data_IF_700426542584
#
_entry.id   IF_700426542584
#
_cell.length_a   1.000
_cell.length_b   1.000
_cell.length_c   1.000
_cell.angle_alpha   90.00
_cell.angle_beta   90.00
_cell.angle_gamma   90.00
#
_symmetry.space_group_name_H-M   'P 1'
#
loop_
_entity.id
_entity.type
_entity.pdbx_description
1 polymer ?
#
# COMPACT_ATOMS: atom_id res chain seq x y z
N UNK A 1 2.66 12.47 11.23
CA UNK A 1 3.25 11.82 10.96
C UNK A 1 3.25 11.12 12.35
N UNK A 2 3.24 12.09 13.48
CA UNK A 2 4.23 12.00 15.07
C UNK A 2 4.04 10.11 15.48
N UNK A 3 3.02 10.06 15.70
CA UNK A 3 2.69 8.61 16.54
C UNK A 3 2.26 7.63 16.41
N UNK A 4 1.67 7.54 14.76
CA UNK A 4 1.18 6.12 14.14
C UNK A 4 1.84 5.18 13.51
N UNK A 5 2.89 5.76 13.34
CA UNK A 5 3.49 4.86 12.18
C UNK A 5 5.24 4.71 13.19
N UNK A 6 5.26 3.46 12.89
CA UNK A 6 6.54 2.84 13.36
C UNK A 6 7.46 3.42 12.52
N UNK A 7 8.83 3.19 13.62
CA UNK A 7 10.10 3.70 13.11
C UNK A 7 10.55 3.40 11.87
N UNK A 8 10.02 2.20 11.80
CA UNK A 8 10.18 1.10 10.34
C UNK A 8 9.86 1.85 9.05
N UNK A 9 8.73 2.12 9.44
CA UNK A 9 7.82 3.04 8.89
C UNK A 9 8.07 4.21 8.07
N UNK A 10 8.20 5.04 8.97
CA UNK A 10 9.11 6.57 9.08
C UNK A 10 10.47 6.37 8.53
N UNK A 11 11.26 5.34 8.51
CA UNK A 11 12.52 5.29 8.54
C UNK A 11 12.30 5.05 6.36
N UNK A 12 11.64 3.60 6.20
CA UNK A 12 10.94 3.52 4.69
C UNK A 12 11.06 4.44 3.84
N UNK A 13 9.86 5.37 4.48
CA UNK A 13 9.37 6.72 3.56
C UNK A 13 10.38 7.63 3.08
N UNK A 14 10.59 7.65 4.84
CA UNK A 14 11.96 8.88 4.62
C UNK A 14 13.27 8.53 3.48
N UNK A 15 13.81 7.52 3.61
CA UNK A 15 14.65 6.82 2.69
C UNK A 15 14.01 6.94 1.24
N UNK A 16 12.76 6.46 1.27
CA UNK A 16 12.39 6.35 -0.29
C UNK A 16 11.92 8.20 -0.89
N UNK A 17 11.83 8.89 0.07
CA UNK A 17 11.47 10.45 -0.33
C UNK A 17 12.59 10.90 -0.83
N UNK A 18 13.96 10.46 0.20
CA UNK A 18 15.15 11.15 0.12
C UNK A 18 15.87 10.61 -1.20
N UNK A 19 15.69 9.34 -1.53
CA UNK A 19 16.32 8.55 -2.88
C UNK A 19 15.81 9.60 -4.44
N UNK A 20 15.22 11.02 -4.16
CA UNK A 20 14.47 11.06 -5.37
C UNK A 20 15.10 11.13 -6.44
N UNK A 21 14.19 10.46 -7.64
CA UNK A 21 14.12 10.78 -8.88
C UNK A 21 15.56 9.93 -9.69
N UNK A 22 16.41 9.28 -9.31
CA UNK A 22 17.57 9.07 -9.52
C UNK A 22 17.23 7.08 -9.07
N UNK A 23 17.21 6.34 -10.62
CA UNK A 23 17.07 4.86 -10.19
C UNK A 23 18.75 4.49 -10.50
N UNK A 24 19.07 4.73 -9.23
CA UNK A 24 20.51 4.63 -8.89
C UNK A 24 20.81 2.74 -7.74
N UNK A 25 20.64 2.14 -8.36
CA UNK A 25 21.17 1.32 -8.61
C UNK A 25 21.37 -0.07 -6.68
N UNK A 26 20.27 0.81 -6.01
CA UNK A 26 20.99 0.49 -4.22
C UNK A 26 19.48 -0.42 -3.52
N UNK A 27 18.88 -1.31 -4.09
CA UNK A 27 18.50 -2.13 -3.13
C UNK A 27 17.10 -1.72 -1.84
N UNK A 28 16.47 -0.59 -2.36
CA UNK A 28 15.51 -0.25 -1.74
C UNK A 28 14.14 -0.95 -1.97
N UNK A 29 13.43 -1.18 -1.74
CA UNK A 29 11.71 -1.98 -1.50
C UNK A 29 11.42 -0.74 -2.58
N UNK A 30 10.99 -1.66 -3.73
CA UNK A 30 10.02 -0.64 -4.85
C UNK A 30 9.08 -1.53 -5.66
N UNK A 31 8.02 -0.60 -4.85
CA UNK A 31 6.48 -1.31 -5.67
C UNK A 31 5.95 -0.66 -6.73
N UNK A 32 5.47 -1.59 -7.57
CA UNK A 32 4.71 -0.69 -8.95
C UNK A 32 3.37 -0.70 -8.32
N UNK A 33 2.64 0.61 -8.74
CA UNK A 33 1.31 0.69 -9.00
C UNK A 33 0.36 1.12 -10.29
N UNK A 34 -0.29 0.30 -10.59
CA UNK A 34 -0.67 -0.12 -12.15
C UNK A 34 -2.50 0.31 -11.68
N UNK A 35 -2.30 1.67 -12.10
CA UNK A 35 -4.18 1.75 -12.18
C UNK A 35 -4.44 1.32 -13.55
N UNK A 36 -5.12 0.53 -13.77
CA UNK A 36 -5.76 0.02 -15.11
C UNK A 36 -6.31 0.96 -15.99
N UNK A 37 -7.32 0.43 -16.83
CA UNK A 37 -7.97 0.92 -18.13
C UNK A 37 -9.24 2.22 -17.17
N UNK A 38 -9.06 3.21 -17.74
CA UNK A 38 -10.26 4.13 -16.84
C UNK A 38 -11.45 3.94 -17.56
N UNK A 39 -12.11 4.45 -16.84
CA UNK A 39 -13.88 4.45 -17.12
C UNK A 39 -13.96 5.86 -18.29
N UNK A 40 -13.20 6.49 -18.65
CA UNK A 40 -13.20 7.03 -19.43
C UNK A 40 -12.28 6.84 -20.98
N UNK A 41 -11.59 5.61 -20.90
CA UNK A 41 -10.78 5.01 -22.05
C UNK A 41 -9.55 5.56 -21.65
N UNK A 42 -9.38 6.59 -20.66
CA UNK A 42 -7.57 6.53 -20.67
C UNK A 42 -6.94 5.64 -20.18
N UNK A 43 -5.85 5.92 -20.33
CA UNK A 43 -4.89 4.72 -20.57
C UNK A 43 -4.51 4.47 -19.15
N UNK A 44 -4.04 3.38 -18.78
CA UNK A 44 -3.20 3.01 -17.81
C UNK A 44 -2.36 4.17 -17.06
N UNK A 45 -2.47 4.12 -15.31
CA UNK A 45 -1.46 5.34 -15.19
C UNK A 45 -0.37 4.22 -14.00
N UNK A 46 1.10 4.29 -14.45
CA UNK A 46 1.89 3.29 -13.57
C UNK A 46 2.50 4.38 -13.22
N UNK A 47 2.76 3.78 -11.59
CA UNK A 47 3.14 4.87 -10.40
C UNK A 47 4.51 3.92 -9.79
N UNK A 48 5.50 4.11 -9.86
CA UNK A 48 7.24 3.20 -9.78
C UNK A 48 8.45 3.84 -9.22
N UNK A 49 9.39 3.34 -8.88
CA UNK A 49 10.05 4.04 -8.24
C UNK A 49 10.90 5.62 -8.94
N UNK A 50 10.77 5.36 -10.69
CA UNK A 50 11.15 6.63 -11.08
C UNK A 50 10.05 7.64 -11.28
N UNK A 51 8.79 7.52 -10.69
CA UNK A 51 7.88 8.63 -10.91
C UNK A 51 7.24 8.80 -9.72
N UNK A 52 7.33 8.04 -8.48
CA UNK A 52 6.98 8.27 -7.07
C UNK A 52 6.47 9.78 -6.85
N UNK A 53 5.18 9.64 -5.99
CA UNK A 53 4.44 10.89 -5.78
C UNK A 53 3.55 11.31 -7.27
N UNK A 54 3.64 10.61 -8.64
CA UNK A 54 2.63 11.02 -9.03
C UNK A 54 1.10 11.29 -8.68
N UNK A 55 0.63 12.28 -9.22
CA UNK A 55 -0.80 13.07 -8.86
C UNK A 55 -1.22 11.96 -10.21
N UNK A 56 -2.43 11.21 -9.43
CA UNK A 56 -3.65 10.25 -9.62
C UNK A 56 -4.56 10.83 -9.26
N UNK A 57 -5.88 11.05 -10.18
CA UNK A 57 -7.06 11.64 -9.81
C UNK A 57 -7.85 10.74 -9.34
N UNK A 58 -8.95 11.09 -8.64
CA UNK A 58 -9.80 10.24 -7.12
C UNK A 58 -10.23 8.99 -8.24
N UNK A 59 -10.66 9.86 -10.08
CA UNK A 59 -11.31 8.95 -10.51
C UNK A 59 -10.38 8.04 -11.00
N UNK A 60 -9.36 8.24 -11.08
CA UNK A 60 -7.92 7.30 -11.65
C UNK A 60 -8.11 6.32 -10.65
N UNK A 61 -7.67 6.62 -9.24
CA UNK A 61 -7.40 5.42 -8.27
C UNK A 61 -8.87 4.85 -7.53
N UNK A 62 -9.84 5.17 -8.47
CA UNK A 62 -11.15 4.30 -7.73
C UNK A 62 -10.90 2.82 -7.66
N UNK A 63 -10.39 2.45 -8.98
CA UNK A 63 -9.96 0.57 -8.96
C UNK A 63 -9.03 0.98 -8.16
N UNK A 64 -8.52 -0.07 -7.09
CA UNK A 64 -7.52 -0.91 -6.13
C UNK A 64 -6.11 -0.92 -7.33
N UNK A 65 -4.99 -0.49 -7.43
CA UNK A 65 -4.29 -0.41 -8.61
C UNK A 65 -3.58 -1.65 -8.20
N UNK A 66 -3.45 -2.91 -9.27
CA UNK A 66 -2.27 -3.86 -9.70
C UNK A 66 -0.93 -3.55 -8.71
N UNK A 67 -0.48 -4.63 -7.88
CA UNK A 67 1.07 -3.94 -7.63
C UNK A 67 1.96 -4.99 -8.06
N UNK A 68 3.03 -4.65 -8.12
CA UNK A 68 4.12 -5.56 -8.74
C UNK A 68 5.81 -5.38 -8.01
N UNK A 69 6.34 -6.34 -7.63
CA UNK A 69 7.46 -6.22 -7.08
C UNK A 69 8.51 -6.19 -7.83
N UNK A 70 9.57 -5.40 -7.79
CA UNK A 70 11.06 -5.20 -8.29
C UNK A 70 11.43 -6.77 -8.43
N UNK A 71 11.93 -7.13 -9.74
CA UNK A 71 12.23 -8.51 -10.44
C UNK A 71 13.42 -8.51 -9.78
N UNK A 72 14.44 -7.85 -9.27
CA UNK A 72 16.02 -8.35 -8.34
C UNK A 72 14.91 -8.37 -6.46
N UNK A 73 14.76 -7.35 -6.12
CA UNK A 73 13.71 -8.30 -5.05
C UNK A 73 12.94 -9.99 -5.24
N UNK A 74 12.11 -9.63 -5.22
CA UNK A 74 11.24 -11.26 -6.58
C UNK A 74 12.15 -11.80 -6.32
N UNK A 75 13.37 -12.65 -7.32
CA UNK A 75 14.41 -13.56 -7.07
C UNK A 75 14.92 -14.00 -6.06
N UNK A 76 15.01 -13.12 -5.24
CA UNK A 76 15.24 -13.37 -3.63
C UNK A 76 13.96 -13.64 -2.39
N UNK A 77 12.94 -13.78 -3.48
CA UNK A 77 12.08 -14.49 -2.74
C UNK A 77 12.24 -15.94 -2.57
N UNK A 78 11.64 -16.40 -1.27
CA UNK A 78 11.41 -18.45 -1.36
C UNK A 78 9.93 -18.12 -2.36
N UNK A 79 9.94 -19.69 -3.29
CA UNK A 79 8.72 -19.89 -4.23
C UNK A 79 7.66 -19.50 -3.66
N UNK A 80 7.47 -20.13 -2.31
CA UNK A 80 5.67 -19.85 -1.52
C UNK A 80 5.83 -19.05 -0.79
N UNK A 81 6.41 -17.94 -1.05
CA UNK A 81 6.44 -16.41 0.07
C UNK A 81 5.44 -15.89 -0.13
N UNK A 82 4.16 -15.88 0.70
CA UNK A 82 3.20 -14.83 0.84
C UNK A 82 3.54 -13.34 1.25
N UNK A 83 3.07 -12.68 0.61
CA UNK A 83 3.25 -11.26 1.34
C UNK A 83 1.41 -10.55 1.65
N UNK A 84 1.42 -9.23 2.57
CA UNK A 84 0.70 -8.79 2.73
C UNK A 84 1.20 -7.21 2.38
N UNK A 85 0.10 -6.62 1.99
CA UNK A 85 0.11 -4.92 1.59
C UNK A 85 -1.15 -4.23 1.96
N UNK A 86 -0.33 -3.12 2.62
CA UNK A 86 -1.82 -2.54 3.24
C UNK A 86 -1.30 -1.02 2.13
N UNK A 87 -2.96 -0.07 2.51
CA UNK A 87 -2.50 1.31 1.96
C UNK A 87 -3.44 2.11 2.92
N UNK A 88 -2.70 3.37 2.85
CA UNK A 88 -2.81 4.20 3.89
C UNK A 88 -2.55 6.10 3.29
N UNK A 89 -3.70 6.97 4.16
CA UNK A 89 -3.62 7.97 3.69
C UNK A 89 -3.34 9.17 5.08
N UNK A 90 -1.85 9.10 5.28
CA UNK A 90 -1.57 9.69 6.59
C UNK A 90 -1.99 11.65 6.53
N UNK A 91 -2.30 12.33 5.81
CA UNK A 91 -2.58 13.46 5.63
C UNK A 91 -4.13 14.10 5.87
N UNK A 92 -5.05 13.02 6.45
CA UNK A 92 -6.51 13.20 6.50
C UNK A 92 -6.35 13.91 7.37
N UNK A 93 -7.74 14.74 8.02
CA UNK A 93 -8.19 15.67 6.73
C UNK A 93 -7.73 16.78 5.69
N UNK A 94 -6.48 17.41 5.95
CA UNK A 94 -5.59 18.15 5.66
C UNK A 94 -4.59 17.83 5.55
N UNK A 95 -3.45 17.86 4.87
CA UNK A 95 -1.59 17.45 5.39
C UNK A 95 -0.95 18.44 5.96
N UNK A 96 -1.58 19.71 6.29
CA UNK A 96 -0.87 20.43 7.09
C UNK A 96 -1.49 20.44 8.53
N UNK A 97 -2.91 19.47 8.80
CA UNK A 97 -3.40 19.35 9.97
C UNK A 97 -3.73 17.77 10.02
N UNK A 98 -3.10 16.90 10.25
CA UNK A 98 -3.39 15.54 9.81
C UNK A 98 -4.48 14.36 11.04
N UNK A 99 -5.40 14.75 11.65
CA UNK A 99 -5.69 14.70 13.00
C UNK A 99 -6.85 13.35 12.63
N UNK A 100 -7.40 13.29 11.37
CA UNK A 100 -7.49 12.10 11.23
C UNK A 100 -7.22 10.86 10.66
N UNK A 101 -5.55 11.56 9.97
CA UNK A 101 -5.22 10.21 9.48
C UNK A 101 -3.86 9.85 10.83
N UNK A 102 -3.25 8.79 10.26
CA UNK A 102 -3.63 7.83 9.05
C UNK A 102 -4.37 7.28 8.84
N UNK A 103 -5.84 7.02 7.66
CA UNK A 103 -6.44 6.49 6.99
C UNK A 103 -5.94 4.95 6.73
N UNK A 104 -6.52 3.88 7.10
CA UNK A 104 -6.26 2.61 6.27
C UNK A 104 -7.30 2.48 5.52
N UNK A 105 -6.73 2.74 4.25
CA UNK A 105 -7.52 2.72 2.65
C UNK A 105 -7.14 0.88 2.43
N UNK A 106 -6.85 -0.18 2.41
CA UNK A 106 -6.87 -1.28 2.09
C UNK A 106 -6.16 -2.66 2.71
N UNK A 107 -5.98 -3.59 2.75
CA UNK A 107 -5.51 -4.52 3.60
C UNK A 107 -5.65 -5.75 2.95
N UNK A 108 -4.68 -6.65 1.84
CA UNK A 108 -4.83 -7.42 1.10
C UNK A 108 -3.91 -8.46 1.49
N UNK A 109 -4.25 -9.54 1.73
CA UNK A 109 -2.78 -10.75 2.37
C UNK A 109 -3.45 -11.95 1.14
N UNK A 110 -2.26 -13.31 0.97
CA UNK A 110 -1.94 -13.98 0.62
C UNK A 110 -1.60 -13.10 -0.89
N UNK A 111 -0.67 -12.23 -1.02
CA UNK A 111 0.00 -12.07 -2.40
C UNK A 111 0.68 -12.95 -2.72
N UNK A 112 0.50 -13.50 -3.80
CA UNK A 112 2.27 -14.17 -4.31
C UNK A 112 2.47 -13.44 -5.70
N UNK A 113 4.12 -14.11 -5.81
CA UNK A 113 4.59 -13.37 -6.90
C UNK A 113 4.54 -14.34 -8.43
N UNK A 114 3.69 -13.44 -9.16
CA UNK A 114 3.05 -14.03 -10.56
C UNK A 114 4.54 -14.05 -11.18
N UNK A 115 5.46 -15.18 -11.34
CA UNK A 115 6.27 -15.13 -11.92
C UNK A 115 6.94 -15.12 -13.95
N UNK A 116 4.99 -15.86 -14.47
CA UNK A 116 4.79 -15.85 -15.29
C UNK A 116 3.91 -14.65 -16.58
N UNK A 117 4.02 -13.87 -15.72
CA UNK A 117 3.26 -12.47 -16.45
C UNK A 117 4.29 -11.26 -16.35
N UNK A 118 5.09 -11.06 -15.76
CA UNK A 118 5.80 -10.14 -15.07
C UNK A 118 7.31 -9.71 -16.37
N UNK A 119 7.21 -8.43 -16.46
CA UNK A 119 7.97 -7.88 -17.36
C UNK A 119 9.52 -8.09 -16.80
N UNK A 120 10.92 -7.26 -17.41
CA UNK A 120 12.14 -7.43 -16.89
C UNK A 120 12.41 -6.98 -15.46
N UNK A 121 11.74 -6.01 -15.63
CA UNK A 121 12.28 -5.37 -13.96
C UNK A 121 11.12 -5.56 -12.98
N UNK A 122 10.00 -5.84 -13.15
CA UNK A 122 8.56 -5.87 -12.33
C UNK A 122 7.83 -6.81 -12.72
N UNK A 123 7.55 -7.85 -10.97
CA UNK A 123 6.93 -9.07 -11.50
C UNK A 123 5.68 -8.98 -9.93
N UNK A 124 4.58 -9.06 -11.49
CA UNK A 124 2.84 -9.19 -10.45
C UNK A 124 2.64 -9.64 -9.13
N UNK A 125 2.51 -8.89 -8.18
CA UNK A 125 1.77 -9.50 -6.98
C UNK A 125 0.10 -9.54 -7.14
N UNK A 126 -0.01 -10.83 -7.37
CA UNK A 126 -1.44 -11.54 -7.44
C UNK A 126 -2.10 -12.79 -6.13
N UNK A 127 -3.47 -12.12 -5.58
CA UNK A 127 -4.00 -13.37 -4.55
C UNK A 127 -5.43 -13.75 -5.20
N UNK A 128 -5.78 -15.07 -4.59
CA UNK A 128 -6.48 -16.14 -5.23
C UNK A 128 -7.80 -15.50 -3.67
N UNK A 129 -7.51 -14.69 -3.13
CA UNK A 129 -8.15 -14.56 -2.08
C UNK A 129 -8.63 -13.21 -1.58
N UNK A 130 -10.35 -12.52 -1.25
CA UNK A 130 -10.99 -11.85 -1.05
C UNK A 130 -9.95 -10.69 -0.50
N UNK A 131 -9.60 -9.45 -0.50
CA UNK A 131 -9.15 -8.44 0.37
C UNK A 131 -9.68 -8.57 1.71
N UNK A 132 -8.88 -8.50 2.81
CA UNK A 132 -8.95 -9.00 3.92
C UNK A 132 -9.93 -7.37 4.71
N UNK A 133 -9.24 -6.23 4.10
CA UNK A 133 -10.41 -5.15 3.85
C UNK A 133 -10.44 -3.93 2.80
N UNK A 134 -11.51 -4.27 1.90
CA UNK A 134 -11.53 -3.37 0.55
C UNK A 134 -10.84 -2.72 0.49
N UNK A 135 -10.14 -2.14 -0.29
CA UNK A 135 -9.56 -0.88 -0.52
C UNK A 135 -10.41 -0.13 -1.08
N UNK A 136 -10.24 1.45 -0.13
CA UNK A 136 -11.42 2.62 -1.10
C UNK A 136 -10.73 3.32 -1.33
N UNK A 137 -11.41 4.06 -2.56
CA UNK A 137 -10.72 5.28 -2.99
C UNK A 137 -9.92 6.65 -2.45
N UNK A 138 -9.35 7.34 -2.67
CA UNK A 138 -8.84 8.79 -2.35
C UNK A 138 -10.36 9.76 -2.72
N UNK A 139 -10.18 10.49 -1.49
CA UNK A 139 -11.24 11.45 -0.77
C UNK A 139 -11.39 12.42 -0.11
N UNK A 140 -9.92 13.20 -0.50
CA UNK A 140 -9.66 14.12 0.28
C UNK A 140 -10.78 15.34 0.15
N UNK A 141 -10.54 16.46 1.14
CA UNK A 141 -11.89 17.38 1.10
C UNK A 141 -11.45 18.19 -0.12
N UNK A 142 -12.31 19.33 -0.21
CA UNK A 142 -11.68 20.46 -1.26
C UNK A 142 -12.63 21.62 -0.51
N UNK A 143 -11.61 22.61 0.08
CA UNK A 143 -9.75 22.63 -0.46
C UNK A 143 -8.98 22.25 0.20
N UNK A 144 -8.30 21.61 -0.72
CA UNK A 144 -7.28 20.39 0.15
C UNK A 144 -5.45 20.58 -0.73
N UNK A 145 -4.36 20.36 0.08
CA UNK A 145 -3.37 20.15 -0.50
C UNK A 145 -3.35 18.60 -1.07
N UNK A 146 -2.96 18.03 -1.99
CA UNK A 146 -2.70 16.50 -2.37
C UNK A 146 -2.62 16.04 -0.77
N UNK A 147 -3.12 15.18 -1.14
CA UNK A 147 -2.71 14.10 0.27
C UNK A 147 -1.90 12.84 -0.58
N UNK A 148 -1.32 12.30 0.12
CA UNK A 148 -0.26 10.90 0.10
C UNK A 148 -1.04 9.82 0.33
N UNK A 149 -1.20 8.81 -1.11
CA UNK A 149 -1.46 7.18 -0.46
C UNK A 149 -0.53 6.36 -0.55
N UNK A 150 -0.32 5.79 0.17
CA UNK A 150 1.21 5.83 0.20
C UNK A 150 0.52 3.74 0.56
N UNK A 151 1.18 2.75 -0.14
CA UNK A 151 1.07 1.60 0.08
C UNK A 151 2.50 0.64 0.77
N UNK A 152 2.46 0.02 1.60
CA UNK A 152 3.24 -0.93 2.11
C UNK A 152 3.02 -2.58 1.96
N UNK A 153 4.48 -2.88 1.64
CA UNK A 153 4.45 -4.31 1.56
C UNK A 153 4.64 -5.10 2.94
N UNK A 154 4.85 -6.09 3.02
CA UNK A 154 4.79 -6.68 4.04
C UNK A 154 5.20 -8.39 3.56
N UNK A 155 6.21 -9.12 3.87
CA UNK A 155 6.46 -10.37 4.26
C UNK A 155 5.74 -10.80 5.35
N UNK A 156 4.33 -11.80 4.47
CA UNK A 156 3.38 -12.35 5.39
C UNK A 156 3.80 -13.66 6.20
N UNK A 157 3.50 -13.49 8.04
CA UNK A 157 3.94 -15.05 8.73
C UNK A 157 3.32 -15.95 8.04
N UNK A 158 4.09 -16.62 8.13
CA UNK A 158 2.87 -18.16 7.84
C UNK A 158 1.92 -18.62 8.89
N UNK A 159 0.95 -18.62 8.64
CA UNK A 159 -0.58 -19.14 8.72
C UNK A 159 -1.29 -17.56 9.25
N UNK A 160 -0.41 -16.23 8.47
CA UNK A 160 -1.71 -15.27 9.01
C UNK A 160 -2.50 -15.02 7.68
N UNK A 161 -3.88 -15.91 7.68
CA UNK A 161 -4.59 -15.90 6.83
C UNK A 161 -5.75 -14.83 6.92
N UNK A 162 -7.06 -14.41 6.33
CA UNK A 162 -7.36 -13.60 6.91
C UNK A 162 -8.69 -13.25 8.06
N UNK A 163 -8.26 -14.48 8.29
CA UNK A 163 -9.48 -15.15 9.83
C UNK A 163 -8.36 -14.64 11.09
N UNK A 164 -7.04 -15.00 10.96
CA UNK A 164 -6.09 -14.54 11.99
C UNK A 164 -6.19 -13.37 11.93
N UNK A 165 -6.02 -12.51 10.88
CA UNK A 165 -5.52 -11.02 10.69
C UNK A 165 -6.77 -10.60 11.72
N UNK A 166 -8.31 -10.52 11.10
CA UNK A 166 -9.53 -10.26 11.86
C UNK A 166 -9.30 -10.75 13.09
N UNK A 167 -9.49 -11.50 13.70
CA UNK A 167 -9.19 -12.10 15.16
C UNK A 167 -7.69 -10.83 15.77
N UNK A 168 -6.87 -11.10 15.19
CA UNK A 168 -5.57 -10.23 15.64
C UNK A 168 -5.86 -8.85 15.96
N UNK A 169 -6.68 -8.61 15.05
CA UNK A 169 -6.84 -6.92 14.95
C UNK A 169 -8.13 -6.69 15.47
N UNK A 170 -8.60 -7.42 16.17
CA UNK A 170 -10.45 -6.92 16.97
C UNK A 170 -11.37 -6.70 15.32
N UNK A 171 -11.14 -7.11 14.70
CA UNK A 171 -12.14 -6.95 12.98
C UNK A 171 -13.32 -7.46 13.02
N UNK A 172 -14.55 -7.18 12.28
CA UNK A 172 -15.59 -8.09 12.56
C UNK A 172 -15.07 -9.44 11.89
N UNK A 173 -15.62 -10.47 12.04
CA UNK A 173 -15.22 -11.83 11.45
C UNK A 173 -15.79 -11.84 10.28
N UNK A 174 -17.00 -11.42 9.81
CA UNK A 174 -17.58 -11.40 8.32
C UNK A 174 -18.35 -10.60 8.14
N UNK A 175 -18.58 -9.87 6.67
CA UNK A 175 -18.53 -8.68 6.34
C UNK A 175 -17.29 -7.91 6.21
N UNK A 176 -17.79 -6.15 5.95
CA UNK A 176 -16.41 -5.60 5.97
C UNK A 176 -15.90 -5.45 7.41
N UNK A 177 -14.57 -5.57 7.11
CA UNK A 177 -13.96 -5.36 8.88
C UNK A 177 -14.07 -4.00 9.48
N UNK A 178 -13.88 -3.13 8.56
CA UNK A 178 -14.60 -1.54 9.13
C UNK A 178 -15.15 -0.93 8.09
N UNK A 179 -15.50 -0.31 8.93
CA UNK A 179 -16.52 0.97 9.14
C UNK A 179 -15.78 2.18 7.94
N UNK A 180 -15.99 3.09 7.66
CA UNK A 180 -15.59 4.69 7.56
C UNK A 180 -14.64 5.19 8.23
N UNK A 181 -15.56 5.26 9.86
CA UNK A 181 -14.79 5.45 10.95
C UNK A 181 -13.84 4.84 11.87
N UNK A 182 -13.80 3.46 11.75
CA UNK A 182 -12.67 2.32 12.16
C UNK A 182 -11.70 2.55 11.30
N UNK A 183 -11.42 3.05 10.53
CA UNK A 183 -10.31 3.51 9.17
C UNK A 183 -9.64 3.98 9.60
N UNK A 184 -10.07 5.53 10.50
CA UNK A 184 -9.34 6.29 10.91
C UNK A 184 -8.46 6.63 12.12
N UNK A 185 -7.17 7.38 11.93
CA UNK A 185 -6.31 7.14 13.15
C UNK A 185 -5.74 6.15 13.35
N UNK A 186 -5.82 5.36 12.77
CA UNK A 186 -5.00 3.57 12.60
C UNK A 186 -3.69 3.74 12.94
N UNK A 187 -3.14 3.17 13.44
CA UNK A 187 -2.09 2.56 14.65
C UNK A 187 -1.36 1.69 13.89
N UNK A 188 -0.59 2.14 12.86
CA UNK A 188 0.09 0.99 11.72
C UNK A 188 1.09 0.18 12.69
N UNK A 189 1.82 0.64 13.88
CA UNK A 189 2.53 0.09 14.94
C UNK A 189 1.99 -0.99 15.29
N UNK A 190 1.04 -0.93 15.82
CA UNK A 190 0.02 -2.03 16.63
C UNK A 190 -0.37 -2.89 15.36
N UNK A 191 -0.62 -2.59 14.46
CA UNK A 191 -1.08 -3.92 13.41
C UNK A 191 0.35 -4.27 12.70
N UNK A 192 1.37 -3.88 12.44
CA UNK A 192 2.86 -4.35 12.23
C UNK A 192 2.99 -5.46 14.05
N UNK A 193 2.53 -5.04 15.02
CA UNK A 193 3.15 -5.90 16.32
C UNK A 193 2.24 -6.96 16.04
N UNK A 194 0.49 -7.00 16.49
CA UNK A 194 -0.14 -7.52 16.47
C UNK A 194 0.09 -8.67 15.35
N UNK A 195 -0.07 -8.69 14.04
CA UNK A 195 0.40 -9.53 12.93
C UNK A 195 1.75 -10.38 12.86
N UNK A 196 2.60 -9.47 13.48
CA UNK A 196 4.52 -10.00 13.89
C UNK A 196 5.14 -9.76 12.45
N UNK A 197 4.43 -8.50 11.67
CA UNK A 197 5.43 -8.30 10.20
C UNK A 197 6.40 -7.73 10.88
N UNK A 198 7.52 -8.37 9.73
CA UNK A 198 8.75 -7.95 9.58
C UNK A 198 9.16 -6.12 9.15
N UNK A 199 10.24 -6.08 8.46
CA UNK A 199 10.19 -5.08 7.64
C UNK A 199 9.72 -5.07 6.83
N UNK A 200 9.21 -3.32 6.15
CA UNK A 200 8.49 -3.27 4.62
C UNK A 200 9.89 -3.71 3.84
N UNK A 201 9.38 -4.64 2.67
CA UNK A 201 10.00 -5.04 1.27
C UNK A 201 9.40 -4.55 0.42
N UNK A 202 8.45 -3.56 0.56
CA UNK A 202 7.80 -2.66 -0.85
C UNK A 202 7.29 -1.56 -0.90
N UNK A 203 7.81 -0.67 -0.86
CA UNK A 203 6.98 0.74 -0.80
C UNK A 203 6.85 1.26 -1.87
N UNK A 204 5.63 2.24 -2.46
CA UNK A 204 5.41 3.32 -3.08
C UNK A 204 4.53 3.98 -2.42
N UNK A 205 4.22 5.29 -3.27
CA UNK A 205 3.01 6.13 -3.02
C UNK A 205 2.68 6.87 -4.28
N UNK A 206 1.52 7.86 -4.39
CA UNK A 206 0.96 8.84 -5.50
C UNK A 206 0.20 9.74 -4.56
N UNK A 207 0.21 10.61 -5.25
CA UNK A 207 -0.70 12.00 -5.07
C UNK A 207 -1.83 11.89 -5.52
N UNK A 208 -3.05 12.54 -4.27
CA UNK A 208 -4.47 13.05 -4.86
C UNK A 208 -5.22 14.05 -4.24
N UNK A 209 -6.14 14.78 -4.94
CA UNK A 209 -6.64 15.80 -4.76
C UNK A 209 -7.59 16.09 -5.67
N UNK A 210 -8.77 16.28 -4.94
CA UNK A 210 -10.39 16.96 -5.91
C UNK A 210 -10.20 17.62 -6.80
#
# INVERSE_FOLDING_TARGET
MADRFSQAVKTAFAAFEKKGKDNSTGSSATLRLTFGSQADGAAPVVVDATNAGTHVTPVQATPEPALALAAAAAATSAPDTKYLAISLDPDAPFPSFPFLGPILHGVQADLTIDNTTGDAAWRPLTSSTPPTLHYIKPGPPSPSAAHRYIFLLYKQPEGLDDAAIRAKMGWAAKGPALTRSGRMRFVVGDLETKLGLGAVVGINYFESSQ
#
